data_IF_257939945839
#
_entry.id   IF_257939945839
#
_cell.length_a   1.000
_cell.length_b   1.000
_cell.length_c   1.000
_cell.angle_alpha   90.00
_cell.angle_beta   90.00
_cell.angle_gamma   90.00
#
_symmetry.space_group_name_H-M   'P 1'
#
loop_
_entity.id
_entity.type
_entity.pdbx_description
1 polymer ?
#
# COMPACT_ATOMS: atom_id res chain seq x y z
N UNK A 1 -3.07 4.82 -17.74
CA UNK A 1 -1.95 4.01 -16.55
C UNK A 1 -1.10 3.26 -17.04
N UNK A 2 -0.12 2.71 -17.59
CA UNK A 2 0.11 1.16 -17.66
C UNK A 2 -0.14 0.02 -16.46
N UNK A 3 -0.41 -0.78 -17.12
CA UNK A 3 -1.01 -2.09 -16.40
C UNK A 3 -0.47 -2.58 -15.06
N UNK A 4 0.78 -2.66 -15.08
CA UNK A 4 1.65 -3.46 -14.03
C UNK A 4 2.21 -2.03 -13.12
N UNK A 5 1.81 -0.70 -13.33
CA UNK A 5 2.13 0.15 -12.62
C UNK A 5 1.61 -0.25 -11.13
N UNK A 6 2.45 -0.06 -10.10
CA UNK A 6 1.96 -0.15 -8.94
C UNK A 6 1.50 1.17 -8.13
N UNK A 7 0.13 0.98 -7.43
CA UNK A 7 -0.77 1.98 -6.53
C UNK A 7 -0.31 1.67 -5.44
N UNK A 8 0.46 2.32 -4.69
CA UNK A 8 0.76 2.55 -3.11
C UNK A 8 -0.08 3.02 -2.44
N UNK A 9 -1.22 2.15 -1.51
CA UNK A 9 -1.88 2.98 -0.63
C UNK A 9 -1.55 2.62 0.53
N UNK A 10 -1.68 4.46 1.71
CA UNK A 10 -1.13 3.78 2.97
C UNK A 10 -1.92 3.83 3.52
N UNK A 11 -2.10 2.68 4.70
CA UNK A 11 -3.08 2.20 5.49
C UNK A 11 -2.78 2.60 7.27
N UNK A 12 -4.09 3.39 6.90
CA UNK A 12 -4.33 4.01 8.30
C UNK A 12 -4.39 2.85 9.97
N UNK A 13 -3.62 2.78 10.94
CA UNK A 13 -3.65 2.15 12.05
C UNK A 13 -4.77 1.75 12.46
N UNK A 14 -6.18 2.43 12.62
CA UNK A 14 -7.36 1.98 12.76
C UNK A 14 -7.83 1.10 11.63
N UNK A 15 -7.60 0.66 10.63
CA UNK A 15 -8.11 -0.31 9.77
C UNK A 15 -6.71 -1.66 9.59
N UNK A 16 -5.72 -2.09 10.76
CA UNK A 16 -5.28 -2.65 11.21
C UNK A 16 -5.43 -3.51 12.07
N UNK A 17 -6.04 -4.49 11.92
CA UNK A 17 -6.73 -6.26 13.02
C UNK A 17 -5.23 -7.20 13.81
N UNK A 18 -5.24 -6.77 14.71
CA UNK A 18 -3.86 -7.89 15.14
C UNK A 18 -4.58 -9.34 15.39
N UNK A 19 -5.17 -10.00 14.61
CA UNK A 19 -5.19 -11.53 15.35
C UNK A 19 -4.22 -12.23 15.46
N UNK A 20 -4.62 -12.50 17.03
CA UNK A 20 -3.30 -13.32 17.51
C UNK A 20 -3.21 -14.43 17.47
N UNK A 21 -3.79 -15.29 16.24
CA UNK A 21 -3.59 -16.42 15.37
C UNK A 21 -2.67 -16.50 14.56
N UNK A 22 -2.41 -15.45 13.87
CA UNK A 22 -0.96 -15.47 12.99
C UNK A 22 -0.55 -14.24 13.07
N UNK A 23 1.15 -14.59 12.65
CA UNK A 23 1.78 -13.19 12.74
C UNK A 23 1.82 -12.24 11.54
N UNK A 24 0.70 -12.23 10.84
CA UNK A 24 0.27 -11.31 10.23
C UNK A 24 -1.01 -10.37 10.00
N UNK A 25 -0.80 -8.79 10.41
CA UNK A 25 -1.39 -8.00 10.42
C UNK A 25 -2.85 -7.99 8.94
N UNK A 26 -3.78 -7.96 9.53
CA UNK A 26 -5.45 -8.00 8.79
C UNK A 26 -5.39 -6.99 8.80
N UNK A 27 -5.90 -6.63 7.21
CA UNK A 27 -6.49 -5.33 6.91
C UNK A 27 -8.00 -5.43 6.52
N UNK A 28 -8.69 -3.96 6.62
CA UNK A 28 -10.06 -3.75 6.69
C UNK A 28 -10.27 -3.70 5.43
N UNK A 29 -11.47 -4.11 4.85
CA UNK A 29 -11.90 -3.64 3.32
C UNK A 29 -12.18 -1.78 2.98
N UNK A 30 -12.29 -1.19 4.72
CA UNK A 30 -12.35 -0.03 4.69
C UNK A 30 -11.12 1.05 4.29
N UNK A 31 -10.06 0.41 4.06
CA UNK A 31 -8.52 0.88 4.18
C UNK A 31 -8.72 1.18 2.36
N UNK A 32 -9.78 0.34 1.57
CA UNK A 32 -9.80 0.14 0.16
C UNK A 32 -10.85 0.70 -0.75
N UNK A 33 -11.66 1.59 0.33
CA UNK A 33 -12.83 2.25 0.18
C UNK A 33 -12.98 3.39 0.34
N UNK A 34 -13.47 4.75 -0.70
CA UNK A 34 -13.42 5.79 -0.66
C UNK A 34 -14.43 6.22 0.77
N UNK A 35 -14.02 7.51 1.12
CA UNK A 35 -14.84 7.70 2.15
C UNK A 35 -15.94 8.67 1.13
N UNK A 36 -17.60 9.27 2.08
CA UNK A 36 -17.81 10.00 1.29
C UNK A 36 -17.66 11.41 1.11
N UNK A 37 -16.36 12.57 1.99
CA UNK A 37 -15.34 13.15 1.95
C UNK A 37 -14.61 12.92 0.27
N UNK A 38 -14.85 11.81 0.05
CA UNK A 38 -13.27 11.59 -0.90
C UNK A 38 -13.99 11.57 -2.41
N UNK A 39 -14.93 12.14 -2.85
CA UNK A 39 -15.90 12.28 -4.06
C UNK A 39 -15.68 10.71 -4.67
N UNK A 40 -15.79 9.81 -3.79
CA UNK A 40 -15.30 8.52 -4.57
C UNK A 40 -14.03 8.06 -5.41
N UNK A 41 -12.82 9.07 -4.49
CA UNK A 41 -11.91 8.91 -5.41
C UNK A 41 -10.78 8.50 -4.43
N UNK A 42 -10.18 7.09 -4.19
CA UNK A 42 -9.38 6.72 -3.28
C UNK A 42 -7.70 7.24 -3.24
N UNK A 43 -7.30 7.74 -2.79
CA UNK A 43 -5.75 8.61 -3.14
C UNK A 43 -4.72 7.38 -2.91
N UNK A 44 -4.00 7.41 -3.56
CA UNK A 44 -2.94 6.63 -3.71
C UNK A 44 -1.97 7.12 -4.09
N UNK A 45 -0.23 6.38 -3.99
CA UNK A 45 1.01 7.08 -4.69
C UNK A 45 1.33 6.34 -5.84
N UNK A 46 1.77 6.83 -7.20
CA UNK A 46 2.19 6.22 -8.53
C UNK A 46 3.93 5.43 -7.75
N UNK A 47 3.73 4.10 -8.28
CA UNK A 47 5.36 3.61 -7.88
C UNK A 47 5.96 4.03 -9.77
N UNK A 48 5.68 5.14 -10.51
CA UNK A 48 6.46 5.29 -11.08
C UNK A 48 7.59 6.51 -10.35
N UNK A 49 6.95 7.25 -9.31
CA UNK A 49 6.79 8.59 -8.86
C UNK A 49 8.00 8.60 -7.24
N UNK A 50 7.72 7.51 -6.82
CA UNK A 50 7.44 6.82 -5.08
C UNK A 50 7.99 5.28 -5.35
N UNK A 51 8.92 5.24 -4.70
CA UNK A 51 8.64 3.69 -4.20
C UNK A 51 8.13 3.71 -2.63
N UNK A 52 7.47 2.74 -2.18
CA UNK A 52 6.87 2.17 -1.25
C UNK A 52 7.51 3.13 -0.07
N UNK A 53 8.79 2.79 0.18
CA UNK A 53 9.32 3.61 1.66
C UNK A 53 9.65 5.29 0.95
N UNK A 54 9.31 5.99 0.09
CA UNK A 54 9.63 7.29 -0.81
C UNK A 54 8.00 8.17 -0.03
N UNK A 55 6.86 7.10 -0.46
CA UNK A 55 6.16 7.49 -0.37
C UNK A 55 5.33 6.95 1.18
N UNK A 56 5.94 5.93 1.99
CA UNK A 56 5.32 6.27 3.57
C UNK A 56 6.07 7.29 3.95
N UNK A 57 7.68 8.05 3.91
CA UNK A 57 7.92 8.84 4.60
C UNK A 57 7.47 10.14 3.96
N UNK A 58 6.91 10.38 2.99
CA UNK A 58 6.16 11.38 1.99
C UNK A 58 4.65 11.75 3.27
N UNK A 59 4.04 11.06 2.92
CA UNK A 59 2.88 10.75 3.90
C UNK A 59 2.95 11.08 5.04
N UNK A 60 3.71 10.31 5.65
CA UNK A 60 4.01 10.61 7.57
C UNK A 60 4.62 12.17 7.98
N UNK A 61 5.09 13.16 6.80
CA UNK A 61 4.69 13.85 7.47
C UNK A 61 3.92 15.20 7.68
N UNK A 62 2.79 14.46 7.62
CA UNK A 62 1.62 15.37 7.37
C UNK A 62 0.11 14.60 8.43
N UNK A 63 0.23 13.11 7.86
CA UNK A 63 -0.55 11.89 8.25
C UNK A 63 0.19 10.67 8.94
N UNK A 64 -0.89 9.76 9.53
CA UNK A 64 -0.34 8.16 10.12
C UNK A 64 -0.81 7.25 9.42
N UNK A 65 0.39 6.74 8.98
CA UNK A 65 0.82 5.14 8.41
C UNK A 65 0.87 4.21 9.68
N UNK A 66 0.27 3.40 9.43
CA UNK A 66 0.75 2.00 9.43
C UNK A 66 2.15 1.29 8.52
N UNK A 67 1.61 1.99 7.37
CA UNK A 67 2.17 0.89 6.32
C UNK A 67 1.90 1.61 4.73
N UNK A 68 2.57 0.76 4.43
CA UNK A 68 1.93 0.63 2.93
C UNK A 68 1.91 -0.63 1.74
N UNK A 69 0.32 -0.86 1.70
CA UNK A 69 0.00 -2.27 0.21
C UNK A 69 0.01 -1.54 -1.07
N UNK A 70 0.04 -2.23 -1.99
CA UNK A 70 -0.08 -2.03 -3.52
C UNK A 70 -1.08 -3.13 -4.09
N UNK A 71 -1.50 -1.77 -5.07
CA UNK A 71 -2.71 -3.08 -5.62
C UNK A 71 -1.75 -2.16 -7.28
N UNK A 72 -2.07 -2.96 -8.50
CA UNK A 72 -1.81 -2.52 -9.65
C UNK A 72 -2.60 -2.08 -10.35
N UNK A 73 -2.54 -0.95 -11.46
CA UNK A 73 -3.83 -0.79 -12.33
C UNK A 73 -4.55 -2.06 -12.85
N UNK A 74 -3.65 -2.90 -13.41
CA UNK A 74 -4.76 -4.43 -13.57
C UNK A 74 -5.58 -4.94 -12.58
N UNK A 75 -5.08 -4.75 -11.61
CA UNK A 75 -6.31 -5.30 -10.17
C UNK A 75 -7.37 -4.15 -10.55
N UNK A 76 -7.60 -3.34 -10.39
CA UNK A 76 -8.30 -2.04 -10.40
C UNK A 76 -9.39 -2.14 -11.61
N UNK A 77 -8.96 -2.24 -12.80
CA UNK A 77 -9.31 -2.41 -14.13
C UNK A 77 -10.15 -3.47 -14.28
N UNK A 78 -9.63 -5.16 -13.60
CA UNK A 78 -10.30 -5.98 -13.34
C UNK A 78 -11.50 -5.60 -12.44
N UNK A 79 -11.79 -4.56 -11.92
CA UNK A 79 -12.58 -4.70 -10.89
C UNK A 79 -13.75 -3.48 -11.49
N UNK A 80 -13.65 -2.99 -12.89
CA UNK A 80 -13.88 -1.77 -13.23
C UNK A 80 -13.81 -0.54 -12.85
N UNK A 81 -12.65 -0.24 -11.79
CA UNK A 81 -12.51 0.82 -11.71
C UNK A 81 -10.86 1.99 -12.74
N UNK A 82 -11.22 3.04 -12.48
CA UNK A 82 -10.01 3.57 -13.46
C UNK A 82 -9.21 4.47 -12.41
N UNK A 83 -7.95 4.36 -12.72
CA UNK A 83 -6.72 4.65 -12.30
C UNK A 83 -6.66 6.11 -12.99
N UNK A 84 -6.37 7.52 -12.18
CA UNK A 84 -5.70 8.38 -12.46
C UNK A 84 -5.10 9.38 -11.77
N UNK A 85 -4.05 9.78 -12.72
CA UNK A 85 -2.57 10.66 -12.25
C UNK A 85 -3.23 12.25 -12.56
N UNK A 86 -3.89 12.20 -11.41
CA UNK A 86 -4.51 14.04 -10.59
C UNK A 86 -2.98 15.23 -10.53
N UNK A 87 -2.13 14.21 -9.37
CA UNK A 87 -0.48 15.06 -9.39
C UNK A 87 -1.11 16.20 -8.20
N UNK A 88 -2.48 15.82 -7.44
CA UNK A 88 -2.50 16.70 -6.51
C UNK A 88 -3.12 16.32 -5.60
N UNK A 89 -2.55 16.52 -4.15
CA UNK A 89 -1.63 18.04 -4.48
C UNK A 89 -0.42 18.02 -4.61
N UNK A 90 0.20 16.71 -4.79
CA UNK A 90 1.90 17.01 -5.25
C UNK A 90 1.94 15.78 -6.72
N UNK A 91 2.97 15.90 -7.15
CA UNK A 91 3.17 15.16 -8.54
C UNK A 91 3.89 14.05 -7.84
N UNK A 92 3.12 12.43 -8.89
CA UNK A 92 2.99 11.42 -8.41
C UNK A 92 1.58 10.73 -7.54
N UNK A 93 1.29 12.18 -7.25
CA UNK A 93 -0.23 11.76 -6.75
C UNK A 93 -1.22 11.15 -7.45
N UNK A 94 -1.98 10.35 -7.18
CA UNK A 94 -2.88 9.45 -7.99
C UNK A 94 -4.15 8.89 -7.54
N UNK A 95 -5.54 8.86 -7.83
CA UNK A 95 -6.73 8.56 -7.79
C UNK A 95 -7.51 7.30 -7.99
N UNK A 96 -7.69 6.00 -7.38
CA UNK A 96 -8.49 4.91 -7.63
C UNK A 96 -9.81 5.71 -7.65
N UNK A 97 -10.70 5.83 -8.76
CA UNK A 97 -11.92 6.12 -9.05
C UNK A 97 -13.21 5.19 -8.96
N UNK A 98 -14.17 5.17 -8.01
CA UNK A 98 -15.03 4.28 -7.38
C UNK A 98 -16.68 5.13 -8.25
N UNK A 99 -16.61 6.36 -8.82
CA UNK A 99 -17.81 6.98 -9.51
C UNK A 99 -18.52 5.73 -10.16
N UNK A 100 -17.79 5.09 -11.37
CA UNK A 100 -18.75 4.28 -11.94
C UNK A 100 -19.55 3.21 -11.07
N UNK A 101 -19.54 3.19 -9.93
CA UNK A 101 -19.99 1.90 -8.94
C UNK A 101 -20.88 2.90 -8.18
N UNK A 102 -22.34 2.88 -8.19
CA UNK A 102 -23.15 4.36 -7.84
C UNK A 102 -23.62 3.72 -5.91
N UNK A 103 -23.71 2.17 -6.39
CA UNK A 103 -23.78 1.83 -4.93
C UNK A 103 -22.63 1.15 -3.56
N UNK A 104 -22.98 1.90 -2.62
CA UNK A 104 -22.20 1.94 -1.24
C UNK A 104 -21.47 -0.07 -1.03
N UNK A 105 -22.76 -0.87 -1.45
CA UNK A 105 -22.67 -2.21 -1.24
C UNK A 105 -21.95 -2.71 -2.44
N UNK A 106 -22.27 -2.23 -3.71
CA UNK A 106 -21.04 -2.58 -4.70
C UNK A 106 -19.64 -1.98 -4.62
N UNK A 107 -19.12 -0.67 -4.10
CA UNK A 107 -17.93 -0.34 -3.34
C UNK A 107 -17.50 -1.07 -2.36
N UNK A 108 -18.14 -1.70 -1.13
CA UNK A 108 -17.58 -2.48 0.09
C UNK A 108 -17.15 -3.72 -0.86
N UNK A 109 -17.73 -4.27 -1.70
CA UNK A 109 -17.64 -5.62 -2.62
C UNK A 109 -16.39 -5.30 -3.07
N UNK A 110 -16.01 -4.52 -3.91
CA UNK A 110 -14.91 -4.46 -4.88
C UNK A 110 -13.88 -3.97 -3.64
N UNK A 111 -13.79 -2.85 -2.87
CA UNK A 111 -12.89 -2.65 -1.63
C UNK A 111 -12.56 -3.94 -1.30
N UNK A 112 -13.16 -5.14 -0.55
CA UNK A 112 -12.83 -6.02 -0.06
C UNK A 112 -12.10 -7.24 -1.43
N UNK A 113 -12.50 -7.24 -2.64
CA UNK A 113 -11.17 -7.54 -3.29
C UNK A 113 -10.29 -6.97 -3.92
N UNK A 114 -10.07 -5.75 -4.29
CA UNK A 114 -8.85 -4.89 -3.85
C UNK A 114 -7.89 -5.25 -2.86
N UNK A 115 -8.56 -4.82 -1.58
CA UNK A 115 -7.72 -5.25 -0.33
C UNK A 115 -7.30 -6.37 -0.35
N UNK A 116 -7.67 -7.58 -0.87
CA UNK A 116 -7.31 -8.94 -0.80
C UNK A 116 -6.24 -9.27 -2.24
N UNK A 117 -5.88 -8.92 -3.25
CA UNK A 117 -5.08 -8.46 -4.49
C UNK A 117 -3.91 -7.78 -3.14
N UNK A 118 -3.74 -7.11 -2.54
CA UNK A 118 -3.09 -6.08 -1.90
C UNK A 118 -2.15 -6.50 -1.12
N UNK A 119 -3.33 -7.54 -0.12
CA UNK A 119 -2.85 -8.59 0.85
C UNK A 119 -1.43 -9.87 0.27
N UNK A 120 -2.31 -10.19 -1.00
CA UNK A 120 -1.28 -11.18 -1.64
C UNK A 120 -0.35 -11.11 -2.25
N UNK A 121 -0.15 -9.37 -2.34
CA UNK A 121 1.33 -8.99 -2.22
C UNK A 121 1.80 -8.14 -1.45
N UNK A 122 1.44 -8.56 -0.23
CA UNK A 122 2.00 -8.20 1.29
C UNK A 122 2.21 -6.98 1.06
N UNK A 123 3.05 -6.54 2.34
CA UNK A 123 3.16 -5.17 3.00
C UNK A 123 4.40 -4.52 1.94
N UNK A 124 4.11 -3.77 0.93
CA UNK A 124 5.06 -3.11 0.68
C UNK A 124 6.09 -2.11 1.41
N UNK A 125 6.00 -2.25 2.20
CA UNK A 125 6.82 -0.94 3.52
C UNK A 125 5.89 -1.29 4.70
N UNK A 126 6.56 -1.43 5.95
CA UNK A 126 6.11 -1.22 7.27
C UNK A 126 7.42 -0.87 8.13
N UNK A 127 7.19 -0.32 9.40
CA UNK A 127 8.42 -0.39 10.13
C UNK A 127 8.71 -1.46 10.58
N UNK A 128 8.61 -2.36 11.17
CA UNK A 128 9.08 -4.06 11.45
C UNK A 128 9.37 -4.42 10.13
N UNK A 129 9.60 -4.04 9.03
CA UNK A 129 10.32 -4.67 8.01
C UNK A 129 11.83 -4.11 8.18
N UNK A 130 11.77 -2.90 8.06
CA UNK A 130 12.85 -1.91 8.00
C UNK A 130 13.76 -2.95 9.57
N UNK A 131 13.67 -3.21 10.30
CA UNK A 131 14.35 -3.83 11.42
C UNK A 131 14.91 -5.10 11.80
N UNK A 132 14.09 -5.57 10.82
CA UNK A 132 14.25 -7.03 10.05
C UNK A 132 15.59 -7.24 9.42
N UNK A 133 15.26 -6.20 8.66
CA UNK A 133 16.34 -6.06 6.69
C UNK A 133 17.22 -5.23 7.86
N UNK A 134 17.69 -4.62 8.38
CA UNK A 134 18.97 -4.11 9.28
C UNK A 134 19.31 -5.42 10.11
N UNK A 135 18.79 -5.91 10.59
CA UNK A 135 19.24 -7.12 11.08
C UNK A 135 20.22 -7.99 10.32
N UNK A 136 19.38 -8.76 9.19
CA UNK A 136 20.16 -9.56 8.29
C UNK A 136 21.15 -9.05 7.58
N UNK A 137 21.59 -7.43 7.36
CA UNK A 137 22.77 -6.75 6.97
C UNK A 137 23.86 -6.45 7.71
N UNK A 138 23.34 -6.25 8.85
CA UNK A 138 24.23 -6.58 10.12
C UNK A 138 24.80 -8.35 11.01
N UNK A 139 23.98 -9.26 10.19
CA UNK A 139 24.10 -10.37 10.40
C UNK A 139 25.47 -11.40 8.83
N UNK A 140 25.07 -10.58 7.71
CA UNK A 140 25.94 -10.81 6.45
C UNK A 140 27.21 -10.14 6.72
N UNK A 141 27.40 -9.08 7.07
CA UNK A 141 28.76 -8.18 7.29
C UNK A 141 29.70 -8.90 8.60
N UNK A 142 28.92 -9.88 9.48
CA UNK A 142 30.04 -10.03 10.71
C UNK A 142 29.79 -11.73 10.36
N UNK A 143 29.76 -12.68 9.36
CA UNK A 143 29.84 -13.64 8.52
C UNK A 143 30.93 -13.20 7.60
N UNK A 144 31.32 -12.12 6.93
CA UNK A 144 32.45 -11.92 6.14
C UNK A 144 34.01 -11.76 7.00
N UNK A 145 34.50 -11.54 7.83
CA UNK A 145 35.36 -10.74 8.11
C UNK A 145 36.35 -12.08 9.41
N UNK A 146 35.69 -13.68 9.12
CA UNK A 146 36.48 -14.68 9.56
C UNK A 146 37.30 -15.61 8.61
N UNK A 147 37.37 -15.24 7.73
CA UNK A 147 38.67 -16.06 6.95
C UNK A 147 39.54 -15.27 6.33
N UNK A 148 40.61 -14.96 7.72
CA UNK A 148 42.05 -14.92 6.98
C UNK A 148 42.78 -14.61 8.05
N UNK A 149 43.44 -15.78 8.64
CA UNK A 149 44.52 -16.10 9.43
C UNK A 149 45.06 -17.29 9.54
N UNK A 150 45.85 -17.76 8.28
CA UNK A 150 46.89 -19.21 8.62
C UNK A 150 48.15 -18.50 7.93
#
# INVERSE_FOLDING_TARGET
>A
MEKDILLFRQIHPSFVQNNGVSNQAFVTSSAFKPTPKDDNKLSVYNSAFFDAKQAFEHYVKSNKSYGVLAVSVDDCESEELLCIDDNHPFEGHASIDYSRHPSNSRKEKIAKRIRDKAMIRKWQYTLATYESDLKVDNMVEVVANDTETT
#
